data_IF_469535382679
#
_entry.id   IF_469535382679
#
_cell.length_a   1.000
_cell.length_b   1.000
_cell.length_c   1.000
_cell.angle_alpha   90.00
_cell.angle_beta   90.00
_cell.angle_gamma   90.00
#
_symmetry.space_group_name_H-M   'P 1'
#
loop_
_entity.id
_entity.type
_entity.pdbx_description
1 polymer ?
#
# COMPACT_ATOMS: atom_id res chain seq x y z
N UNK A 1 47.38 -37.25 24.19
CA UNK A 1 46.88 -36.73 23.11
C UNK A 1 45.37 -37.23 23.22
N UNK A 2 44.69 -36.63 23.57
CA UNK A 2 42.61 -37.50 23.37
C UNK A 2 42.28 -36.22 22.14
N UNK A 3 41.92 -37.43 21.78
CA UNK A 3 40.92 -36.36 20.09
C UNK A 3 39.24 -36.06 21.12
N UNK A 4 38.69 -34.82 20.78
CA UNK A 4 37.20 -34.75 21.27
C UNK A 4 36.27 -35.59 20.19
N UNK A 5 35.12 -36.52 21.23
CA UNK A 5 34.44 -36.60 20.50
C UNK A 5 33.45 -35.47 20.27
N UNK A 6 32.95 -35.85 18.84
CA UNK A 6 31.21 -34.67 18.37
C UNK A 6 30.52 -36.01 19.18
N UNK A 7 29.58 -34.68 19.71
CA UNK A 7 28.52 -35.59 20.37
C UNK A 7 27.52 -34.81 19.57
N UNK A 8 26.89 -35.46 18.07
CA UNK A 8 25.30 -35.38 17.47
C UNK A 8 24.44 -35.45 18.56
N UNK A 9 23.31 -34.05 18.44
CA UNK A 9 22.51 -34.29 19.35
C UNK A 9 21.26 -34.58 18.09
N UNK A 10 20.55 -35.58 18.14
CA UNK A 10 19.70 -35.63 17.38
C UNK A 10 17.99 -35.13 18.12
N UNK A 11 17.67 -34.55 17.12
CA UNK A 11 16.20 -33.74 18.20
C UNK A 11 15.19 -34.24 17.05
N UNK A 12 14.41 -35.18 18.19
CA UNK A 12 13.43 -35.14 17.91
C UNK A 12 12.37 -34.90 17.73
N UNK A 13 11.59 -34.54 16.67
CA UNK A 13 10.68 -33.59 16.37
C UNK A 13 9.06 -34.70 16.37
N UNK A 14 8.73 -33.88 17.74
CA UNK A 14 7.17 -34.90 18.35
C UNK A 14 6.40 -33.51 17.63
N UNK A 15 5.53 -34.44 16.82
CA UNK A 15 4.52 -33.42 16.10
C UNK A 15 3.11 -32.50 17.08
N UNK A 16 3.42 -31.39 17.36
CA UNK A 16 2.71 -31.08 17.86
C UNK A 16 1.69 -30.58 16.18
N UNK A 17 0.58 -30.76 17.07
CA UNK A 17 -0.73 -30.88 16.27
C UNK A 17 -1.11 -29.26 15.89
N UNK A 18 -0.56 -28.37 14.76
CA UNK A 18 -1.02 -26.84 15.14
C UNK A 18 -2.34 -26.81 14.82
N UNK A 19 -3.52 -26.63 15.69
CA UNK A 19 -4.89 -26.00 15.17
C UNK A 19 -4.36 -24.90 14.31
N UNK A 20 -4.57 -24.62 13.50
CA UNK A 20 -4.59 -23.99 12.04
C UNK A 20 -5.97 -22.96 12.80
N UNK A 21 -5.41 -21.68 13.47
CA UNK A 21 -7.15 -21.02 13.38
C UNK A 21 -6.76 -20.15 11.74
N UNK A 22 -8.13 -20.43 11.69
CA UNK A 22 -8.40 -19.98 10.24
C UNK A 22 -8.46 -18.16 10.44
N UNK A 23 -7.32 -17.56 10.46
CA UNK A 23 -7.59 -15.74 10.05
C UNK A 23 -8.86 -15.36 9.73
N UNK A 24 -9.81 -15.10 10.13
CA UNK A 24 -11.30 -14.82 8.72
C UNK A 24 -10.20 -13.77 8.07
N UNK A 25 -10.04 -13.87 7.05
CA UNK A 25 -9.81 -13.28 5.82
C UNK A 25 -11.57 -12.75 5.55
N UNK A 26 -11.16 -11.16 5.61
CA UNK A 26 -12.39 -10.26 5.71
C UNK A 26 -13.86 -11.14 4.74
N UNK A 27 -14.74 -11.06 5.33
CA UNK A 27 -15.90 -12.01 4.24
C UNK A 27 -15.50 -11.41 2.90
N UNK A 28 -15.52 -12.78 1.88
CA UNK A 28 -16.17 -12.67 0.77
C UNK A 28 -17.03 -11.73 -0.09
N UNK A 29 -18.11 -11.80 0.44
CA UNK A 29 -18.62 -11.18 0.01
C UNK A 29 -18.65 -9.39 0.20
N UNK A 30 -18.35 -9.01 0.66
CA UNK A 30 -18.38 -7.80 0.71
C UNK A 30 -17.62 -6.87 -0.59
N UNK A 31 -16.80 -7.25 -0.86
CA UNK A 31 -16.28 -6.99 -2.72
C UNK A 31 -16.33 -7.55 -3.74
N UNK A 32 -17.12 -9.12 -3.79
CA UNK A 32 -17.66 -9.52 -4.68
C UNK A 32 -18.22 -9.66 -5.69
N UNK A 33 -18.74 -7.86 -5.90
CA UNK A 33 -19.68 -7.35 -6.82
C UNK A 33 -19.17 -5.97 -7.30
N UNK A 34 -17.93 -5.74 -6.68
CA UNK A 34 -17.60 -4.42 -7.03
C UNK A 34 -16.96 -4.30 -8.36
N UNK A 35 -17.26 -4.09 -9.34
CA UNK A 35 -16.12 -3.38 -10.57
C UNK A 35 -15.24 -2.04 -10.76
N UNK A 36 -13.92 -2.06 -10.84
CA UNK A 36 -13.22 -0.99 -10.68
C UNK A 36 -13.34 -0.40 -12.15
N UNK A 37 -13.20 0.72 -12.48
CA UNK A 37 -13.04 1.67 -13.26
C UNK A 37 -11.60 2.23 -13.75
N UNK A 38 -11.40 2.17 -14.82
CA UNK A 38 -9.76 2.88 -15.11
C UNK A 38 -9.99 3.98 -16.10
N UNK A 39 -9.36 5.37 -15.45
CA UNK A 39 -9.77 6.54 -16.52
C UNK A 39 -8.35 6.66 -16.85
N UNK A 40 -8.19 7.82 -17.89
CA UNK A 40 -7.06 8.45 -18.76
C UNK A 40 -7.15 9.95 -18.26
N UNK A 41 -6.04 10.06 -17.29
CA UNK A 41 -5.86 11.60 -16.17
C UNK A 41 -5.36 12.69 -17.30
N UNK A 42 -3.85 12.58 -17.25
CA UNK A 42 -3.14 13.11 -18.74
C UNK A 42 -1.78 12.28 -18.37
N UNK A 43 -0.81 12.66 -20.04
CA UNK A 43 0.05 11.97 -20.27
C UNK A 43 -0.13 10.37 -20.35
N UNK A 44 0.96 9.95 -19.16
CA UNK A 44 0.41 8.21 -18.95
C UNK A 44 0.13 7.72 -18.08
N UNK A 45 -0.78 9.11 -17.25
CA UNK A 45 -1.26 8.91 -15.78
C UNK A 45 -2.20 8.31 -16.15
N UNK A 46 -3.45 7.61 -15.06
CA UNK A 46 -4.58 7.01 -15.24
C UNK A 46 -4.91 6.60 -13.43
N UNK A 47 -6.38 7.04 -13.69
CA UNK A 47 -6.85 7.00 -12.30
C UNK A 47 -7.52 5.38 -11.82
N UNK A 48 -7.60 4.48 -11.24
CA UNK A 48 -8.02 3.29 -11.15
C UNK A 48 -9.29 4.11 -10.16
N UNK A 49 -10.45 3.31 -10.22
CA UNK A 49 -11.78 4.10 -9.37
C UNK A 49 -12.20 2.85 -8.19
N UNK A 50 -12.94 2.79 -7.44
CA UNK A 50 -13.96 1.60 -6.92
C UNK A 50 -15.36 2.73 -6.94
N UNK A 51 -16.78 2.16 -6.77
CA UNK A 51 -18.02 2.71 -7.30
C UNK A 51 -18.05 2.62 -5.44
N UNK A 52 -18.31 3.70 -5.17
CA UNK A 52 -19.09 3.72 -3.76
C UNK A 52 -17.88 3.74 -2.60
N UNK A 53 -17.02 5.01 -3.06
CA UNK A 53 -15.45 5.29 -2.25
C UNK A 53 -14.45 4.36 -1.97
N UNK A 54 -13.95 5.07 -1.12
CA UNK A 54 -12.44 4.10 -1.25
C UNK A 54 -11.36 5.20 -1.87
N UNK A 55 -9.85 5.10 -1.23
CA UNK A 55 -8.44 5.48 -2.28
C UNK A 55 -8.65 5.29 -3.97
N UNK A 56 -8.71 6.20 -4.31
CA UNK A 56 -8.46 6.04 -5.97
C UNK A 56 -6.90 5.75 -6.05
N UNK A 57 -6.89 4.88 -7.28
CA UNK A 57 -5.23 4.23 -7.08
C UNK A 57 -4.87 5.48 -8.41
N UNK A 58 -3.71 5.64 -8.56
CA UNK A 58 -2.78 6.41 -9.55
C UNK A 58 -1.75 4.77 -10.25
N UNK A 59 -2.08 4.79 -11.92
CA UNK A 59 -1.34 3.96 -12.44
C UNK A 59 -0.54 4.79 -13.34
N UNK A 60 0.76 4.97 -13.40
CA UNK A 60 1.22 5.60 -14.28
C UNK A 60 2.49 4.29 -15.05
N UNK A 61 1.49 4.57 -16.40
CA UNK A 61 1.98 3.18 -17.47
C UNK A 61 2.41 3.43 -18.21
N UNK A 62 3.85 2.88 -18.68
CA UNK A 62 4.36 3.14 -20.11
C UNK A 62 5.25 1.67 -20.65
N UNK A 63 6.42 1.80 -21.22
CA UNK A 63 7.04 1.17 -22.08
C UNK A 63 8.05 0.23 -20.60
N UNK A 64 8.26 1.00 -19.67
CA UNK A 64 9.24 0.90 -18.34
C UNK A 64 8.55 0.11 -17.45
N UNK A 65 7.30 -0.11 -17.59
CA UNK A 65 6.55 -0.65 -16.93
C UNK A 65 5.18 0.01 -15.98
N UNK A 66 4.57 -0.40 -14.90
CA UNK A 66 3.68 0.52 -14.46
C UNK A 66 4.11 1.09 -12.85
N UNK A 67 3.75 2.10 -12.70
CA UNK A 67 3.80 2.58 -11.21
C UNK A 67 2.74 2.54 -10.99
N UNK A 68 2.10 2.01 -9.39
CA UNK A 68 1.08 1.94 -8.85
C UNK A 68 1.69 3.27 -7.81
N UNK A 69 0.42 3.97 -7.46
CA UNK A 69 -0.17 4.56 -6.40
C UNK A 69 -1.15 4.23 -5.37
N UNK A 70 -0.62 3.74 -4.27
CA UNK A 70 -1.49 2.68 -3.38
C UNK A 70 -2.29 1.47 -4.07
N UNK A 71 -2.48 0.69 -3.48
CA UNK A 71 -3.04 -0.93 -4.18
C UNK A 71 -4.33 -1.55 -3.38
N UNK A 72 -5.20 -0.24 -3.04
CA UNK A 72 -6.89 -0.70 -2.66
C UNK A 72 -6.63 -1.94 -1.26
N UNK A 73 -7.96 -2.41 -1.14
CA UNK A 73 -8.61 -3.64 -0.40
C UNK A 73 -7.87 -4.95 -1.28
N UNK A 74 -7.03 -5.79 -0.70
CA UNK A 74 -6.57 -7.26 -0.95
C UNK A 74 -7.66 -8.03 -1.80
N UNK A 75 -9.10 -8.07 -1.30
CA UNK A 75 -10.17 -8.80 -2.13
C UNK A 75 -10.22 -8.08 -3.56
N UNK A 76 -9.69 -6.97 -3.99
CA UNK A 76 -9.68 -6.04 -5.23
C UNK A 76 -8.38 -6.13 -5.96
N UNK A 77 -7.41 -6.98 -5.75
CA UNK A 77 -5.92 -7.08 -6.01
C UNK A 77 -6.41 -7.37 -7.61
N UNK A 78 -6.71 -8.53 -7.91
CA UNK A 78 -7.07 -9.30 -9.26
C UNK A 78 -7.84 -8.00 -10.12
N UNK A 79 -8.84 -7.64 -9.48
CA UNK A 79 -9.83 -6.49 -10.35
C UNK A 79 -8.95 -5.25 -10.90
N UNK A 80 -7.54 -5.03 -9.65
CA UNK A 80 -7.07 -3.98 -9.84
C UNK A 80 -6.02 -3.69 -11.19
N UNK A 81 -4.98 -5.33 -11.00
CA UNK A 81 -4.47 -5.70 -12.36
C UNK A 81 -5.37 -5.70 -13.54
N UNK A 82 -6.25 -6.18 -13.71
CA UNK A 82 -7.38 -6.49 -14.93
C UNK A 82 -7.25 -4.99 -14.99
N UNK A 83 -7.83 -4.36 -14.82
CA UNK A 83 -8.00 -2.76 -14.74
C UNK A 83 -6.77 -1.91 -15.28
N UNK A 84 -5.83 -2.33 -14.97
CA UNK A 84 -4.43 -1.81 -15.27
C UNK A 84 -4.20 -2.33 -16.62
N UNK A 85 -4.53 -2.98 -16.97
CA UNK A 85 -4.35 -4.14 -18.20
C UNK A 85 -5.28 -3.53 -19.38
N UNK A 86 -6.64 -3.05 -18.93
CA UNK A 86 -7.25 -2.61 -20.07
C UNK A 86 -6.34 -1.35 -20.95
N UNK A 87 -5.16 -0.95 -20.09
CA UNK A 87 -5.24 0.20 -20.84
C UNK A 87 -2.81 0.11 -21.56
N UNK A 88 -2.57 -1.22 -20.60
CA UNK A 88 -1.31 -1.24 -20.98
C UNK A 88 -0.82 -2.42 -21.13
N UNK A 89 0.23 -3.25 -21.45
CA UNK A 89 -0.04 -5.10 -21.57
C UNK A 89 1.83 -4.80 -20.35
N UNK A 90 2.33 -3.94 -20.23
CA UNK A 90 3.39 -3.54 -19.25
C UNK A 90 2.70 -4.47 -17.96
N UNK A 91 4.09 -5.19 -17.26
CA UNK A 91 3.98 -5.13 -16.17
C UNK A 91 4.00 -4.16 -15.04
N UNK A 92 3.26 -4.74 -13.86
CA UNK A 92 3.66 -3.76 -12.47
C UNK A 92 4.43 -3.80 -12.07
N UNK A 93 5.40 -3.39 -11.64
CA UNK A 93 6.63 -3.04 -11.64
C UNK A 93 7.01 -2.30 -9.80
N UNK A 94 6.51 -0.97 -9.69
CA UNK A 94 7.01 -0.12 -8.54
C UNK A 94 5.52 0.18 -8.10
N UNK A 95 5.25 0.12 -6.82
CA UNK A 95 4.09 0.07 -5.65
C UNK A 95 4.82 1.45 -4.89
N UNK A 96 3.78 2.83 -4.98
CA UNK A 96 4.31 3.70 -4.03
C UNK A 96 3.05 3.67 -2.62
N UNK A 97 2.78 3.78 -1.51
CA UNK A 97 1.99 3.84 -0.65
C UNK A 97 1.93 5.11 -0.16
N UNK A 98 0.84 6.09 -0.50
CA UNK A 98 0.47 6.97 0.06
C UNK A 98 0.76 7.11 2.16
N UNK A 99 0.11 6.40 2.66
CA UNK A 99 -0.38 6.24 4.00
C UNK A 99 -0.57 4.74 3.84
N UNK A 100 -0.90 4.29 5.69
CA UNK A 100 -0.93 3.24 6.10
C UNK A 100 -2.39 2.53 6.40
N UNK A 101 -3.34 3.50 5.53
CA UNK A 101 -4.61 2.66 5.72
C UNK A 101 -5.06 1.47 4.99
N UNK A 102 -5.98 0.43 5.34
CA UNK A 102 -6.17 -0.79 4.72
C UNK A 102 -6.41 -0.43 2.79
N UNK A 103 -7.35 0.93 2.92
CA UNK A 103 -7.81 1.02 1.31
C UNK A 103 -7.05 1.34 0.59
N UNK A 104 -5.31 1.91 0.37
CA UNK A 104 -4.29 1.75 0.01
C UNK A 104 -3.31 1.07 0.23
N UNK A 105 -3.20 0.22 1.17
CA UNK A 105 -2.07 -0.82 1.30
C UNK A 105 -2.75 -2.29 1.33
N UNK A 106 -3.90 -2.54 1.26
CA UNK A 106 -4.43 -4.11 1.27
C UNK A 106 -4.34 -5.01 0.82
N UNK A 107 -3.54 -4.63 -1.07
CA UNK A 107 -3.16 -5.02 -1.99
C UNK A 107 -1.74 -5.49 -1.95
N UNK A 108 -1.06 -4.84 -0.99
CA UNK A 108 0.66 -5.19 -0.99
C UNK A 108 0.61 -6.13 -1.30
N UNK A 109 0.54 -7.32 -0.31
CA UNK A 109 1.04 -8.40 -0.11
C UNK A 109 0.95 -9.14 -1.47
N UNK A 110 -0.35 -9.62 -2.23
CA UNK A 110 -0.77 -9.82 -3.50
C UNK A 110 0.58 -9.14 -4.66
N UNK A 111 0.43 -7.73 -4.64
CA UNK A 111 0.99 -7.19 -5.84
C UNK A 111 2.51 -7.72 -5.51
N UNK A 112 2.87 -7.68 -4.10
CA UNK A 112 4.38 -7.97 -3.92
C UNK A 112 4.55 -9.53 -3.83
N UNK A 113 3.89 -10.67 -3.96
CA UNK A 113 3.74 -11.86 -4.47
C UNK A 113 4.07 -11.85 -6.13
N UNK A 114 3.69 -11.01 -6.69
CA UNK A 114 3.88 -10.79 -7.87
C UNK A 114 5.16 -10.30 -8.61
N UNK A 115 5.78 -10.05 -7.29
CA UNK A 115 7.26 -9.23 -7.76
C UNK A 115 7.30 -7.83 -7.72
N UNK A 116 6.31 -7.04 -7.35
CA UNK A 116 6.36 -5.78 -7.05
C UNK A 116 7.00 -5.27 -6.28
N UNK A 117 7.87 -4.02 -6.67
CA UNK A 117 8.71 -3.56 -5.63
C UNK A 117 7.85 -2.29 -4.29
N UNK A 118 7.74 -2.39 -3.29
CA UNK A 118 6.82 -1.58 -2.55
C UNK A 118 8.02 -0.35 -1.85
N UNK A 119 7.32 0.59 -2.25
CA UNK A 119 8.33 2.17 -1.62
C UNK A 119 7.03 2.86 -0.38
N UNK A 120 7.64 3.25 0.66
CA UNK A 120 6.48 4.22 1.38
C UNK A 120 7.69 5.40 1.78
N UNK A 121 6.92 6.54 3.00
CA UNK A 121 7.72 7.06 3.83
C UNK A 121 8.40 6.02 4.68
N UNK A 122 9.41 6.28 5.71
CA UNK A 122 9.45 5.76 6.51
C UNK A 122 8.59 5.89 8.14
N UNK A 123 7.78 6.66 8.23
CA UNK A 123 6.71 6.32 8.94
C UNK A 123 5.75 5.25 8.77
N UNK A 124 5.36 5.45 7.46
CA UNK A 124 4.41 4.70 6.76
C UNK A 124 4.88 3.25 7.42
N UNK A 125 6.08 3.22 7.03
CA UNK A 125 6.92 1.60 6.83
C UNK A 125 6.59 1.35 8.74
N UNK A 126 6.67 2.04 9.85
CA UNK A 126 6.86 2.07 11.39
C UNK A 126 5.43 1.67 11.23
N UNK A 127 4.36 2.02 10.73
CA UNK A 127 2.75 1.88 11.01
C UNK A 127 2.79 0.79 10.53
N UNK A 128 3.36 -0.23 9.46
CA UNK A 128 3.19 -1.59 9.44
C UNK A 128 3.39 -2.71 10.84
N UNK A 129 4.82 -1.78 11.00
CA UNK A 129 5.60 -3.01 12.39
C UNK A 129 4.55 -3.07 13.71
N UNK A 130 3.29 -2.14 13.63
CA UNK A 130 2.71 -1.79 14.83
C UNK A 130 1.40 -2.29 14.99
N UNK A 131 1.20 -3.34 16.41
CA UNK A 131 -0.02 -3.80 16.48
C UNK A 131 -0.92 -2.78 17.05
N UNK A 132 -1.56 -2.19 16.02
CA UNK A 132 -2.85 -0.99 16.49
C UNK A 132 -4.30 -1.20 15.40
N UNK A 133 -5.21 -0.95 16.03
CA UNK A 133 -6.25 -0.44 15.26
C UNK A 133 -6.62 1.07 14.56
N UNK A 134 -6.30 0.31 12.96
CA UNK A 134 -5.76 1.17 12.06
C UNK A 134 -7.39 1.90 11.55
N UNK A 135 -8.65 1.72 12.72
CA UNK A 135 -10.04 3.06 12.42
C UNK A 135 -9.89 3.32 13.37
N UNK A 136 -10.25 4.91 13.42
CA UNK A 136 -10.76 6.02 13.82
C UNK A 136 -11.71 5.96 14.34
N UNK A 137 -12.86 5.03 13.73
CA UNK A 137 -14.14 5.52 14.27
C UNK A 137 -14.48 4.15 14.94
N UNK A 138 -14.09 3.91 16.56
CA UNK A 138 -14.58 3.29 17.81
C UNK A 138 -14.90 1.95 17.76
N UNK A 139 -14.80 1.27 16.89
CA UNK A 139 -14.87 -0.07 16.82
C UNK A 139 -13.12 -0.95 16.87
N UNK A 140 -12.90 -0.84 17.84
CA UNK A 140 -11.31 -1.31 18.55
C UNK A 140 -11.21 -2.67 18.03
N UNK A 141 -11.16 -3.16 17.39
CA UNK A 141 -10.63 -4.51 16.52
C UNK A 141 -8.91 -4.42 16.87
N UNK A 142 -8.26 -4.66 17.39
CA UNK A 142 -6.95 -4.70 17.29
C UNK A 142 -6.07 -5.55 15.97
N UNK A 143 -5.90 -4.48 14.74
CA UNK A 143 -5.25 -4.82 13.51
C UNK A 143 -4.23 -5.73 14.24
N UNK A 144 -3.37 -6.58 13.80
CA UNK A 144 -2.40 -7.40 13.60
C UNK A 144 -1.02 -6.42 13.20
N UNK A 145 -0.32 -6.73 13.45
CA UNK A 145 1.17 -6.53 12.29
C UNK A 145 0.68 -6.84 10.71
N UNK A 146 0.92 -5.79 10.11
CA UNK A 146 0.75 -6.08 8.25
C UNK A 146 1.72 -7.27 8.06
N UNK A 147 1.41 -8.18 7.11
CA UNK A 147 2.25 -9.49 6.77
C UNK A 147 3.50 -8.71 6.33
N UNK A 148 4.59 -9.88 6.46
CA UNK A 148 6.20 -9.54 6.41
C UNK A 148 6.39 -9.23 4.82
N UNK A 149 5.29 -10.15 3.67
CA UNK A 149 4.88 -9.55 2.45
C UNK A 149 4.39 -8.44 1.95
N UNK A 150 3.66 -7.67 3.08
CA UNK A 150 2.77 -6.53 2.44
C UNK A 150 3.44 -5.12 2.89
N UNK A 151 4.82 -5.16 3.63
CA UNK A 151 5.57 -4.40 4.33
C UNK A 151 6.66 -3.49 2.91
N UNK A 152 6.62 -2.38 3.32
CA UNK A 152 7.67 -1.13 1.91
C UNK A 152 8.71 -2.59 2.02
N UNK A 153 9.08 -2.51 0.80
CA UNK A 153 11.09 -2.39 0.92
C UNK A 153 12.08 -1.51 0.94
N UNK A 154 11.73 -0.74 0.47
CA UNK A 154 12.61 0.60 -0.18
C UNK A 154 11.57 1.34 0.33
N UNK A 155 12.54 2.61 1.62
CA UNK A 155 11.71 3.54 2.20
C UNK A 155 12.17 5.14 2.18
N UNK A 156 12.11 6.11 2.16
CA UNK A 156 12.75 7.49 2.57
C UNK A 156 11.96 8.45 3.17
N UNK A 157 12.46 9.42 3.56
CA UNK A 157 12.66 10.46 4.66
C UNK A 157 11.71 11.28 4.24
N UNK A 158 12.43 12.25 3.24
CA UNK A 158 11.86 13.37 2.78
C UNK A 158 11.25 13.28 0.93
N UNK A 159 12.01 12.76 0.30
CA UNK A 159 11.52 12.49 -1.31
C UNK A 159 12.15 11.38 -1.63
N UNK A 160 12.01 10.48 -3.02
CA UNK A 160 12.45 9.52 -3.94
C UNK A 160 11.62 10.35 -4.98
N UNK A 161 12.61 10.32 -5.99
CA UNK A 161 12.51 10.26 -7.57
C UNK A 161 12.47 8.69 -8.07
N UNK A 162 11.67 8.86 -9.47
CA UNK A 162 11.76 7.76 -10.03
C UNK A 162 11.76 7.83 -11.88
N UNK A 163 12.21 7.52 -12.26
CA UNK A 163 12.88 8.22 -13.77
C UNK A 163 12.08 7.24 -14.44
N UNK A 164 11.08 6.89 -15.25
CA UNK A 164 10.44 5.93 -15.75
C UNK A 164 9.30 6.42 -17.18
N UNK A 165 9.29 5.74 -18.07
CA UNK A 165 7.95 6.24 -19.22
C UNK A 165 8.54 7.59 -19.47
N UNK A 166 9.68 7.74 -19.66
CA UNK A 166 10.17 9.09 -20.29
C UNK A 166 9.62 10.64 -19.46
N UNK A 167 9.31 10.42 -18.24
CA UNK A 167 8.92 11.14 -16.93
C UNK A 167 9.24 11.04 -15.41
N UNK A 168 10.18 12.51 -15.17
CA UNK A 168 10.32 11.89 -13.43
C UNK A 168 8.72 11.92 -12.90
N UNK A 169 8.71 10.89 -11.77
CA UNK A 169 7.81 11.03 -11.20
C UNK A 169 8.73 11.11 -9.58
N UNK A 170 7.87 12.10 -8.87
CA UNK A 170 8.20 12.49 -7.63
C UNK A 170 7.66 12.08 -6.21
N UNK A 171 8.14 11.55 -5.27
CA UNK A 171 7.05 10.64 -3.79
C UNK A 171 7.98 11.72 -2.81
N UNK A 172 7.28 12.48 -2.15
CA UNK A 172 7.67 13.54 -1.52
C UNK A 172 6.45 13.78 0.40
N UNK A 173 7.22 13.20 1.10
CA UNK A 173 6.32 13.73 2.42
C UNK A 173 5.26 15.05 2.70
N UNK A 174 3.75 14.63 2.79
CA UNK A 174 3.49 15.87 3.17
C UNK A 174 3.56 15.93 4.79
N UNK A 175 3.11 17.52 4.89
CA UNK A 175 2.86 17.85 6.55
C UNK A 175 2.21 16.99 6.94
N UNK A 176 1.90 16.40 8.03
CA UNK A 176 1.66 15.72 9.10
C UNK A 176 0.04 15.91 9.24
N UNK A 177 -0.97 15.41 8.18
CA UNK A 177 -2.30 15.74 7.62
C UNK A 177 -3.50 14.67 7.62
N UNK A 178 -3.66 13.65 7.20
CA UNK A 178 -4.39 12.77 7.18
C UNK A 178 -3.92 11.35 8.54
N UNK A 179 -2.77 11.29 8.49
CA UNK A 179 -1.56 10.45 8.88
C UNK A 179 -0.05 11.27 9.00
N UNK A 180 1.40 10.74 9.85
CA UNK A 180 2.47 10.95 9.66
C UNK A 180 3.20 10.65 8.67
N UNK A 181 2.69 9.76 8.10
CA UNK A 181 3.42 9.24 7.18
C UNK A 181 2.70 9.65 5.67
N UNK A 182 1.99 10.80 5.16
CA UNK A 182 1.63 10.67 4.08
C UNK A 182 2.03 11.13 2.49
N UNK A 183 2.10 10.78 1.59
CA UNK A 183 3.10 11.07 0.73
C UNK A 183 2.20 11.06 -0.48
N UNK A 184 2.61 12.49 -1.14
CA UNK A 184 1.69 13.19 -2.22
C UNK A 184 2.81 12.73 -3.61
N UNK A 185 2.47 12.10 -4.38
CA UNK A 185 3.14 11.85 -5.95
C UNK A 185 2.53 12.61 -7.13
N UNK A 186 3.58 13.27 -7.15
CA UNK A 186 3.46 14.27 -8.62
C UNK A 186 4.50 14.33 -9.53
N UNK A 187 3.75 14.28 -10.64
CA UNK A 187 4.05 14.05 -12.10
C UNK A 187 4.11 15.29 -12.74
N UNK A 188 5.34 15.02 -12.92
CA UNK A 188 5.87 16.89 -13.57
C UNK A 188 5.39 17.15 -15.04
N UNK A 189 5.20 16.49 -15.93
CA UNK A 189 5.35 16.37 -16.91
C UNK A 189 3.95 16.39 -17.62
N UNK A 190 3.29 15.70 -16.68
CA UNK A 190 1.73 15.07 -16.92
C UNK A 190 1.11 16.15 -16.11
N UNK A 191 1.28 17.42 -15.39
CA UNK A 191 0.81 18.21 -14.32
C UNK A 191 -0.27 17.52 -13.83
N UNK A 192 0.18 16.23 -12.94
CA UNK A 192 -0.68 15.26 -12.19
C UNK A 192 -0.44 15.73 -10.51
N UNK A 193 -1.39 15.43 -9.66
CA UNK A 193 -0.62 15.17 -8.27
C UNK A 193 -1.66 14.63 -7.50
N UNK A 194 -1.05 13.37 -6.98
CA UNK A 194 -1.75 12.61 -6.27
C UNK A 194 -1.68 12.91 -4.61
N UNK A 195 -2.82 13.19 -3.96
CA UNK A 195 -2.97 13.41 -2.64
C UNK A 195 -3.01 12.56 -1.45
N UNK A 196 -3.53 11.54 -1.31
CA UNK A 196 -4.00 10.28 -0.59
C UNK A 196 -4.96 10.70 -0.17
N UNK A 197 -5.08 10.25 0.97
CA UNK A 197 -6.73 11.05 2.33
C UNK A 197 -6.06 12.53 2.38
N UNK A 198 -5.48 13.15 2.23
CA UNK A 198 -5.29 14.30 2.51
C UNK A 198 -5.91 15.14 2.10
N UNK A 199 -6.40 15.46 0.59
CA UNK A 199 -7.67 16.20 0.18
C UNK A 199 -8.81 14.85 -0.25
N UNK A 200 -9.72 15.61 0.01
CA UNK A 200 -11.23 15.21 -0.37
C UNK A 200 -11.83 15.67 -1.20
N UNK A 201 -12.98 15.63 -1.98
CA UNK A 201 -14.27 15.93 -2.75
C UNK A 201 -15.44 16.34 -1.87
N UNK A 202 -15.63 15.24 -1.29
CA UNK A 202 -17.24 15.11 -0.85
C UNK A 202 -17.06 15.01 0.39
N UNK A 203 -16.31 15.05 1.03
CA UNK A 203 -16.36 15.46 2.33
C UNK A 203 -15.14 16.61 3.40
N UNK A 204 -15.25 16.44 4.70
CA UNK A 204 -13.96 17.10 5.00
C UNK A 204 -13.31 15.66 5.38
N UNK A 205 -11.45 16.39 5.70
CA UNK A 205 -10.68 15.65 5.60
C UNK A 205 -10.48 14.78 6.94
N UNK A 206 -10.19 13.46 6.82
CA UNK A 206 -10.67 12.73 7.77
C UNK A 206 -8.79 13.00 8.61
N UNK A 207 -8.99 12.91 9.93
CA UNK A 207 -7.26 13.43 10.75
C UNK A 207 -7.62 11.56 11.48
N UNK A 208 -6.02 11.15 11.04
CA UNK A 208 -6.10 9.90 12.14
C UNK A 208 -5.30 10.17 12.69
N UNK A 209 -5.46 10.50 13.97
CA UNK A 209 -4.35 11.26 15.49
C UNK A 209 -3.77 9.99 15.93
N UNK A 210 -4.57 8.40 15.66
CA UNK A 210 -3.53 7.40 16.25
C UNK A 210 -2.46 6.95 15.42
N UNK A 211 -2.34 7.46 14.16
CA UNK A 211 -1.49 7.35 13.06
C UNK A 211 -1.21 8.70 12.90
N UNK A 212 -0.72 9.60 13.96
CA UNK A 212 0.23 10.68 13.86
C UNK A 212 -0.69 11.99 12.92
N UNK A 213 -1.63 12.09 12.65
CA UNK A 213 -2.39 12.98 11.47
C UNK A 213 -2.37 13.71 12.55
N UNK A 214 -3.14 15.62 11.79
CA UNK A 214 -2.84 16.52 12.43
C UNK A 214 -4.02 17.84 11.75
N UNK A 215 -4.33 18.21 12.61
CA UNK A 215 -5.74 19.65 11.70
C UNK A 215 -4.25 20.56 11.19
N UNK A 216 -3.70 20.98 11.82
CA UNK A 216 -2.42 21.81 11.87
C UNK A 216 -1.84 21.57 10.04
N UNK A 217 -1.11 19.83 10.00
CA UNK A 217 -0.58 19.78 8.31
C UNK A 217 -1.77 19.64 7.78
N UNK A 218 -2.92 19.50 8.12
CA UNK A 218 -4.10 18.95 6.80
C UNK A 218 -4.62 21.11 6.47
N UNK A 219 -3.84 22.15 7.24
CA UNK A 219 -4.26 23.48 7.22
C UNK A 219 -2.71 23.79 6.28
N UNK A 220 -1.83 23.30 6.36
CA UNK A 220 -0.53 23.76 6.08
C UNK A 220 -0.18 23.81 4.74
#
# INVERSE_FOLDING_TARGET
MGTPHKFIRVIMFTGSLLCAGTFALGQPGFMAGVDLTIEHVAGNVYMVQRPGGGGNIGAFAGPDGVLLVDSLFAPLSDKLVAAVKEVTDSEIRFLINTHIHGDHVGGNENLAEMGVLIFAHDNTRLRFLEEKSHFPRGGGSFAPQQPAGARPVVTYNDEIGFHLNGEEVRAFLAPPAHTDGDTFVYFPDSDVLHLGDVFRTTSYPIIDKFNGGTLRGTIA
#
